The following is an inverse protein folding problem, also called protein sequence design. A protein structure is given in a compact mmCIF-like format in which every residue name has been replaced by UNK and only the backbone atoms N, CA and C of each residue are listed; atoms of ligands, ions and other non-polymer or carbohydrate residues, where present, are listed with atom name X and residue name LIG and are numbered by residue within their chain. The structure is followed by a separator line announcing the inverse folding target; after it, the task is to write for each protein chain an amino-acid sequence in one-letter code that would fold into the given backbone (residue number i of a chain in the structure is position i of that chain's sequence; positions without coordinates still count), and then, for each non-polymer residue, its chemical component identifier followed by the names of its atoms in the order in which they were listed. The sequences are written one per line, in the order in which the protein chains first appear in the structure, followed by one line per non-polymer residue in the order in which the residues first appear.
data_IF_715058611898
#
_entry.id   IF_715058611898
#
_cell.length_a   1.000
_cell.length_b   1.000
_cell.length_c   1.000
_cell.angle_alpha   90.00
_cell.angle_beta   90.00
_cell.angle_gamma   90.00
#
_symmetry.space_group_name_H-M   'P 1'
#
loop_
_entity.id
_entity.type
_entity.pdbx_description
1 polymer ?
#
# COMPACT_ATOMS: atom_id res chain seq x y z
N UNK A 1 37.41 9.02 -6.37
CA UNK A 1 36.44 8.67 -7.03
C UNK A 1 35.11 8.84 -6.36
N UNK A 2 33.93 10.11 -6.71
CA UNK A 2 33.07 11.10 -5.48
C UNK A 2 32.19 9.41 -6.06
N UNK A 3 31.55 8.37 -4.84
CA UNK A 3 30.43 7.07 -5.02
C UNK A 3 29.26 8.13 -5.54
N UNK A 4 28.83 7.81 -6.48
CA UNK A 4 27.18 8.07 -7.23
C UNK A 4 26.05 7.57 -6.24
N UNK A 5 25.30 8.30 -6.15
CA UNK A 5 23.75 7.78 -5.22
C UNK A 5 23.39 6.40 -5.64
N UNK A 6 23.28 5.59 -6.51
CA UNK A 6 22.62 4.56 -7.19
C UNK A 6 24.12 3.25 -6.76
N UNK A 7 25.80 3.62 -6.54
CA UNK A 7 26.39 2.67 -5.94
C UNK A 7 26.22 2.80 -4.62
N UNK A 8 25.98 4.02 -3.65
CA UNK A 8 25.70 3.95 -2.58
C UNK A 8 24.83 3.09 -2.02
N UNK A 9 23.34 3.09 -2.45
CA UNK A 9 22.37 2.63 -2.75
C UNK A 9 22.56 0.69 -2.53
N UNK A 10 23.05 0.55 -3.75
CA UNK A 10 23.53 -0.49 -3.65
C UNK A 10 24.16 -1.17 -3.26
N UNK A 11 24.80 -0.77 -2.54
CA UNK A 11 25.99 -1.27 -1.22
C UNK A 11 25.26 -1.38 0.21
N UNK A 12 24.48 -0.51 0.31
CA UNK A 12 23.73 -0.26 1.71
C UNK A 12 22.23 -0.79 2.20
N UNK A 13 21.44 -0.78 0.38
CA UNK A 13 20.50 -1.57 0.98
C UNK A 13 20.26 -2.90 0.64
N UNK A 14 19.05 -3.50 1.61
CA UNK A 14 18.77 -4.77 1.69
C UNK A 14 18.15 -5.43 0.77
N UNK A 15 19.16 -6.15 0.06
CA UNK A 15 18.18 -7.26 -1.01
C UNK A 15 16.84 -8.05 -0.69
N UNK A 16 16.05 -7.82 -1.59
CA UNK A 16 15.35 -8.90 -1.21
C UNK A 16 15.27 -10.05 -2.19
N UNK A 17 15.29 -11.03 -1.76
CA UNK A 17 15.46 -12.63 -2.57
C UNK A 17 14.28 -13.21 -3.11
N UNK A 18 12.90 -12.80 -3.13
CA UNK A 18 11.78 -12.78 -3.72
C UNK A 18 10.71 -12.00 -3.39
N UNK A 19 9.81 -12.06 -4.59
CA UNK A 19 8.44 -11.43 -4.24
C UNK A 19 7.18 -12.11 -4.31
N UNK A 20 7.31 -13.78 -3.97
CA UNK A 20 6.42 -14.66 -3.76
C UNK A 20 6.11 -14.00 -1.87
N UNK A 21 4.23 -13.73 -2.24
CA UNK A 21 3.76 -13.56 -0.97
C UNK A 21 4.03 -14.60 -0.43
N UNK A 22 4.14 -16.10 -0.58
CA UNK A 22 3.71 -17.57 0.37
C UNK A 22 5.23 -17.52 1.07
N UNK A 23 6.18 -17.17 0.10
CA UNK A 23 8.03 -17.42 0.63
C UNK A 23 8.23 -16.91 2.19
N UNK A 24 9.27 -17.46 2.89
CA UNK A 24 9.74 -16.94 3.64
C UNK A 24 9.88 -15.57 3.90
N UNK A 25 9.67 -14.79 5.13
CA UNK A 25 10.18 -13.74 5.41
C UNK A 25 11.46 -13.39 5.79
N UNK A 26 12.43 -13.87 5.70
CA UNK A 26 13.55 -14.22 6.36
C UNK A 26 14.25 -12.39 5.81
N UNK A 27 14.25 -12.56 4.34
CA UNK A 27 15.06 -11.29 3.33
C UNK A 27 13.77 -9.95 3.87
N UNK A 28 13.11 -9.78 5.06
CA UNK A 28 12.26 -8.82 5.35
C UNK A 28 12.27 -8.66 6.86
N UNK A 29 13.43 -9.63 7.85
CA UNK A 29 13.48 -9.25 9.01
C UNK A 29 14.38 -7.95 9.13
N UNK A 30 15.43 -7.55 8.46
CA UNK A 30 15.88 -6.17 8.62
C UNK A 30 14.35 -5.19 8.71
N UNK A 31 13.34 -5.06 8.13
CA UNK A 31 12.20 -4.33 8.37
C UNK A 31 11.31 -4.03 9.32
N UNK A 32 11.75 -5.52 10.39
CA UNK A 32 11.13 -5.78 11.43
C UNK A 32 11.44 -4.73 13.14
N UNK A 33 12.86 -4.60 12.88
CA UNK A 33 13.66 -3.83 13.78
C UNK A 33 12.97 -2.25 13.21
N UNK A 34 12.97 -1.99 12.24
CA UNK A 34 12.65 -0.38 11.97
C UNK A 34 10.92 0.02 12.41
N UNK A 35 10.04 -0.92 12.59
CA UNK A 35 8.56 -0.44 12.52
C UNK A 35 8.17 -1.57 14.18
N UNK A 36 9.06 -2.25 14.57
CA UNK A 36 8.48 -2.67 15.61
C UNK A 36 7.68 -2.23 16.39
N UNK A 37 7.84 -0.56 17.17
CA UNK A 37 7.37 -0.11 17.83
C UNK A 37 6.79 0.66 17.50
N UNK A 38 6.19 0.46 16.15
CA UNK A 38 4.86 1.48 15.55
C UNK A 38 3.83 0.95 16.08
N UNK A 39 2.94 1.42 15.97
CA UNK A 39 1.16 1.33 16.07
C UNK A 39 0.47 1.35 15.14
N UNK A 40 0.92 2.27 13.81
CA UNK A 40 0.46 2.55 12.21
C UNK A 40 1.82 2.26 11.49
N UNK A 41 1.73 1.34 10.34
CA UNK A 41 2.90 1.09 9.40
C UNK A 41 1.89 1.12 8.18
N UNK A 42 1.92 2.21 7.72
CA UNK A 42 1.61 2.46 6.01
C UNK A 42 2.41 2.22 5.15
N UNK A 43 1.59 1.56 4.04
CA UNK A 43 2.81 0.63 3.02
C UNK A 43 1.97 1.37 1.65
N UNK A 44 2.71 2.04 1.19
CA UNK A 44 2.16 2.95 0.37
C UNK A 44 2.50 2.99 -1.18
N UNK A 45 1.48 2.49 -2.32
CA UNK A 45 2.11 1.79 -3.19
C UNK A 45 2.39 3.01 -4.44
N UNK A 46 3.14 3.31 -5.40
CA UNK A 46 2.76 3.92 -6.28
C UNK A 46 1.79 3.93 -7.14
N UNK A 47 1.24 2.84 -7.30
CA UNK A 47 0.35 2.13 -8.31
C UNK A 47 -0.53 1.30 -7.41
N UNK A 48 -1.38 1.24 -7.96
CA UNK A 48 -2.64 0.15 -7.30
C UNK A 48 -2.69 -1.27 -8.38
N UNK A 49 -2.07 -0.76 -9.62
CA UNK A 49 -2.14 -1.46 -11.10
C UNK A 49 -1.03 -2.50 -10.83
N UNK A 50 0.54 -2.56 -10.16
CA UNK A 50 1.13 -3.65 -10.14
C UNK A 50 1.39 -4.64 -9.48
N UNK A 51 1.72 -5.93 -10.22
CA UNK A 51 1.31 -7.15 -9.43
C UNK A 51 2.37 -7.05 -7.73
N UNK A 52 3.63 -6.79 -8.27
CA UNK A 52 4.79 -6.62 -7.57
C UNK A 52 4.61 -6.28 -6.11
N UNK A 53 3.98 -4.51 -6.50
CA UNK A 53 3.88 -3.90 -5.59
C UNK A 53 3.34 -4.07 -4.75
N UNK A 54 2.03 -5.09 -5.15
CA UNK A 54 0.80 -5.82 -4.31
C UNK A 54 1.32 -7.43 -3.53
N UNK A 55 2.22 -7.75 -3.90
CA UNK A 55 2.94 -8.69 -3.57
C UNK A 55 3.74 -8.65 -2.58
N UNK A 56 4.51 -7.54 -2.71
CA UNK A 56 5.22 -6.88 -1.57
C UNK A 56 4.91 -6.39 0.02
N UNK A 57 3.70 -5.91 -0.72
CA UNK A 57 2.63 -5.11 0.57
C UNK A 57 1.81 -6.69 1.17
N UNK A 58 2.06 -7.76 0.49
CA UNK A 58 1.36 -8.74 0.99
C UNK A 58 2.51 -9.35 1.84
N UNK A 59 3.48 -9.43 1.85
CA UNK A 59 5.04 -9.72 2.50
C UNK A 59 4.95 -9.29 3.79
N UNK A 60 4.78 -7.84 3.39
CA UNK A 60 4.92 -7.16 4.85
C UNK A 60 3.34 -7.14 5.81
N UNK A 61 2.11 -6.99 5.22
CA UNK A 61 1.06 -7.49 6.11
C UNK A 61 1.92 -8.63 6.63
N UNK A 62 2.09 -9.99 6.01
CA UNK A 62 2.29 -11.14 6.88
C UNK A 62 3.66 -11.09 7.78
N UNK A 63 4.73 -9.99 7.23
CA UNK A 63 5.69 -9.61 8.63
C UNK A 63 5.29 -9.21 9.82
N UNK A 64 3.90 -7.98 9.41
CA UNK A 64 4.05 -7.41 10.52
C UNK A 64 3.25 -8.34 11.70
N UNK A 65 2.05 -8.96 10.80
CA UNK A 65 0.77 -9.87 11.83
C UNK A 65 1.39 -10.67 12.19
N UNK A 66 2.56 -11.64 11.45
CA UNK A 66 2.75 -13.27 11.87
C UNK A 66 4.00 -12.54 13.50
N UNK A 67 5.39 -11.61 13.01
CA UNK A 67 5.91 -11.10 13.76
C UNK A 67 5.86 -10.35 15.01
N UNK A 68 5.24 -9.34 14.44
CA UNK A 68 5.12 -7.85 15.23
C UNK A 68 3.91 -7.66 16.16
N UNK A 69 2.77 -8.43 16.20
CA UNK A 69 1.96 -8.45 16.87
C UNK A 69 0.83 -7.67 16.29
N UNK A 70 0.83 -7.20 14.85
CA UNK A 70 -0.42 -6.38 13.93
C UNK A 70 -1.53 -6.87 13.75
N UNK A 71 -2.84 -6.63 14.15
CA UNK A 71 -3.96 -7.53 13.93
C UNK A 71 -5.39 -6.60 13.63
N UNK A 72 -5.04 -5.51 12.97
CA UNK A 72 -6.01 -4.41 11.77
C UNK A 72 -5.15 -4.68 10.84
N UNK A 73 -5.87 -4.91 9.57
CA UNK A 73 -5.38 -3.82 8.10
C UNK A 73 -6.46 -2.99 7.82
N UNK A 74 -6.21 -2.40 7.60
CA UNK A 74 -6.94 -1.01 6.77
C UNK A 74 -6.48 -1.10 5.33
N UNK A 75 -7.97 -1.22 4.67
CA UNK A 75 -7.40 -1.31 3.19
C UNK A 75 -8.05 0.45 2.81
N UNK A 76 -7.05 0.58 2.07
CA UNK A 76 -7.75 2.16 1.40
C UNK A 76 -9.40 1.68 0.83
N UNK A 77 -10.24 2.63 0.54
CA UNK A 77 -11.18 2.44 -0.50
C UNK A 77 -12.29 2.17 -0.50
N UNK A 78 -12.52 1.32 0.47
CA UNK A 78 -13.63 0.40 0.85
C UNK A 78 -13.85 0.32 1.95
N UNK A 79 -14.82 -0.27 2.54
CA UNK A 79 -15.16 -1.16 3.84
C UNK A 79 -15.53 -2.61 3.78
N UNK A 80 -14.72 -3.33 4.30
CA UNK A 80 -14.69 -5.07 4.34
C UNK A 80 -16.20 -5.11 4.79
N UNK A 81 -16.59 -4.41 5.97
CA UNK A 81 -17.82 -5.40 6.42
C UNK A 81 -19.00 -5.06 5.65
N UNK A 82 -18.84 -3.93 4.60
CA UNK A 82 -19.80 -3.80 3.85
C UNK A 82 -20.29 -4.82 2.38
N UNK A 83 -19.03 -5.34 2.74
CA UNK A 83 -18.78 -6.43 1.08
C UNK A 83 -18.78 -7.87 2.18
N UNK A 84 -18.92 -7.91 3.14
CA UNK A 84 -19.09 -9.08 3.96
C UNK A 84 -17.89 -10.11 4.15
N UNK A 85 -16.59 -9.19 3.81
CA UNK A 85 -15.40 -9.97 4.36
C UNK A 85 -15.05 -10.22 5.26
N UNK A 86 -15.59 -9.26 6.54
CA UNK A 86 -15.21 -9.36 7.45
C UNK A 86 -15.57 -10.76 8.53
N UNK A 87 -17.14 -10.99 7.75
CA UNK A 87 -17.66 -12.76 8.19
C UNK A 87 -16.98 -13.48 7.31
N UNK A 88 -16.55 -13.71 6.22
CA UNK A 88 -15.44 -14.20 5.50
C UNK A 88 -14.12 -14.62 6.16
N UNK A 89 -13.50 -13.87 6.96
CA UNK A 89 -12.09 -13.74 7.44
C UNK A 89 -11.96 -14.60 9.19
N UNK A 90 -13.37 -14.19 9.64
CA UNK A 90 -13.48 -15.02 10.76
C UNK A 90 -14.20 -16.30 11.03
N UNK A 91 -14.72 -17.04 9.22
CA UNK A 91 -15.00 -18.30 9.40
C UNK A 91 -16.04 -18.83 8.96
N UNK A 92 -16.94 -17.65 8.61
CA UNK A 92 -18.30 -17.77 8.17
C UNK A 92 -17.82 -18.35 6.62
N UNK A 93 -19.07 -18.56 5.76
CA UNK A 93 -19.44 -19.09 4.53
C UNK A 93 -19.61 -17.78 3.66
N UNK A 94 -18.81 -18.06 2.26
CA UNK A 94 -19.14 -17.00 1.26
C UNK A 94 -18.20 -17.74 -0.14
N UNK A 95 -17.99 -17.00 -0.71
CA UNK A 95 -17.19 -17.09 -2.38
C UNK A 95 -16.47 -16.01 -1.88
N UNK A 96 -15.19 -15.60 -1.40
CA UNK A 96 -14.96 -14.32 -1.73
C UNK A 96 -14.24 -13.84 -3.23
N UNK A 97 -14.33 -14.42 -4.00
CA UNK A 97 -14.19 -13.70 -5.43
C UNK A 97 -15.64 -12.80 -5.85
N UNK A 98 -16.91 -13.49 -5.32
CA UNK A 98 -18.07 -13.10 -5.43
C UNK A 98 -17.66 -11.59 -4.59
N UNK A 99 -17.69 -11.70 -3.45
CA UNK A 99 -17.67 -10.53 -1.92
C UNK A 99 -16.66 -9.29 -2.68
N UNK A 100 -15.53 -9.91 -3.78
CA UNK A 100 -14.58 -8.60 -4.07
C UNK A 100 -15.44 -8.03 -5.13
N UNK A 101 -16.11 -9.10 -6.43
CA UNK A 101 -16.40 -8.10 -6.96
C UNK A 101 -17.71 -6.88 -6.65
N UNK A 102 -17.93 -6.88 -5.56
CA UNK A 102 -18.92 -5.63 -5.20
C UNK A 102 -18.31 -4.70 -4.39
N UNK A 103 -17.50 -4.62 -4.17
CA UNK A 103 -15.92 -3.79 -3.72
C UNK A 103 -15.59 -2.76 -4.91
N UNK A 104 -14.96 -1.94 -4.39
CA UNK A 104 -13.91 -1.07 -5.34
C UNK A 104 -13.25 -1.73 -6.34
N UNK A 105 -13.21 -1.29 -7.39
CA UNK A 105 -12.36 -2.13 -8.77
C UNK A 105 -10.86 -2.41 -8.50
N UNK A 106 -10.50 -1.64 -7.49
CA UNK A 106 -8.97 -2.02 -7.00
C UNK A 106 -8.80 -2.99 -6.24
N UNK A 107 -9.70 -2.86 -5.75
CA UNK A 107 -9.88 -4.22 -4.50
C UNK A 107 -10.13 -5.75 -5.20
N UNK A 108 -10.26 -5.71 -6.54
CA UNK A 108 -11.06 -6.98 -7.75
C UNK A 108 -9.93 -7.21 -8.37
N UNK A 109 -8.98 -7.64 -7.59
CA UNK A 109 -7.30 -8.27 -8.47
C UNK A 109 -7.46 -9.72 -7.76
N UNK A 110 -6.66 -10.83 -7.87
CA UNK A 110 -5.94 -12.04 -7.16
C UNK A 110 -5.32 -11.57 -6.08
N UNK A 111 -4.31 -10.52 -6.05
CA UNK A 111 -3.40 -10.66 -4.97
C UNK A 111 -3.88 -9.68 -3.91
N UNK A 112 -5.17 -8.95 -4.00
CA UNK A 112 -6.22 -8.80 -2.61
C UNK A 112 -6.67 -10.17 -2.06
N UNK A 113 -7.28 -10.64 -3.38
CA UNK A 113 -7.85 -12.04 -2.99
C UNK A 113 -7.39 -13.02 -1.95
N UNK A 114 -5.72 -13.11 -2.81
CA UNK A 114 -4.64 -13.98 -1.77
C UNK A 114 -4.88 -13.23 -0.46
N UNK A 115 -5.01 -12.19 -0.25
CA UNK A 115 -4.66 -11.57 0.96
C UNK A 115 -5.81 -12.14 2.22
N UNK A 116 -7.02 -11.74 1.19
CA UNK A 116 -8.39 -12.03 2.08
C UNK A 116 -8.12 -14.04 2.40
N UNK A 117 -7.83 -14.68 1.36
CA UNK A 117 -7.40 -16.07 1.91
C UNK A 117 -6.44 -16.64 2.74
N UNK A 118 -5.40 -15.27 2.82
CA UNK A 118 -4.09 -15.69 3.83
C UNK A 118 -4.78 -15.41 5.22
N UNK A 119 -5.82 -14.53 5.38
CA UNK A 119 -6.03 -13.83 6.63
C UNK A 119 -6.98 -14.86 7.23
N UNK A 120 -8.03 -15.21 6.75
CA UNK A 120 -8.87 -16.49 6.95
C UNK A 120 -8.06 -17.82 7.86
N UNK A 121 -6.92 -17.94 6.85
CA UNK A 121 -6.13 -19.03 6.70
C UNK A 121 -5.27 -18.92 8.11
N UNK A 122 -4.83 -17.05 8.62
CA UNK A 122 -4.44 -17.52 9.69
C UNK A 122 -5.39 -17.24 10.51
N UNK A 123 -6.54 -16.33 10.63
CA UNK A 123 -7.62 -16.65 11.57
C UNK A 123 -8.11 -18.34 11.84
N UNK A 124 -7.86 -18.81 11.34
CA UNK A 124 -8.52 -20.58 11.27
C UNK A 124 -7.54 -21.03 12.35
N UNK A 125 -5.90 -21.21 12.20
CA UNK A 125 -5.01 -21.52 12.85
C UNK A 125 -5.35 -20.44 14.53
N UNK A 126 -5.60 -19.37 14.37
CA UNK A 126 -5.34 -18.05 15.39
C UNK A 126 -6.56 -18.05 15.70
N UNK A 127 -7.58 -18.94 16.82
CA UNK A 127 -8.64 -18.34 16.91
C UNK A 127 -9.16 -17.52 18.03
N UNK A 128 -8.34 -17.50 19.09
CA UNK A 128 -7.61 -16.54 20.26
C UNK A 128 -7.44 -15.31 19.86
N UNK A 129 -6.31 -15.23 18.43
CA UNK A 129 -5.89 -13.85 18.24
C UNK A 129 -5.54 -13.89 16.83
N UNK A 130 -7.60 -12.97 16.01
CA UNK A 130 -7.47 -12.94 14.64
C UNK A 130 -7.22 -11.73 14.06
N UNK A 131 -6.47 -11.45 12.74
CA UNK A 131 -6.34 -10.52 12.22
C UNK A 131 -7.90 -9.61 11.53
N UNK A 132 -7.93 -8.73 11.90
CA UNK A 132 -9.47 -8.03 11.14
C UNK A 132 -8.93 -7.20 10.17
N UNK A 133 -10.17 -6.54 9.73
CA UNK A 133 -10.39 -5.55 8.73
C UNK A 133 -10.08 -4.64 9.23
N UNK A 134 -9.88 -3.09 9.86
CA UNK A 134 -10.23 -1.94 10.20
C UNK A 134 -11.46 -1.58 9.37
N UNK A 135 -12.30 -2.14 10.29
CA UNK A 135 -13.54 -0.74 9.63
C UNK A 135 -13.86 0.58 10.42
N UNK A 136 -14.98 1.16 9.55
CA UNK A 136 -15.10 2.57 10.66
C UNK A 136 -16.55 1.98 11.60
N UNK A 137 -15.50 2.86 12.90
CA UNK A 137 -16.14 3.11 14.30
C UNK A 137 -17.05 4.19 13.90
N UNK A 138 -18.42 3.87 14.41
CA UNK A 138 -19.49 4.47 14.36
C UNK A 138 -19.81 5.68 13.21
N UNK A 139 -20.77 4.97 11.91
CA UNK A 139 -21.04 5.97 10.54
C UNK A 139 -22.47 7.07 11.31
N UNK A 140 -22.76 6.61 12.20
CA UNK A 140 -23.82 7.67 12.31
C UNK A 140 -23.70 8.88 13.19
N UNK A 141 -22.26 8.78 13.71
CA UNK A 141 -21.63 10.04 14.12
C UNK A 141 -20.68 10.86 13.02
N UNK A 142 -20.32 10.09 12.02
CA UNK A 142 -19.57 10.60 11.13
C UNK A 142 -20.21 11.39 10.09
N UNK A 143 -21.65 10.88 9.60
CA UNK A 143 -23.08 11.70 8.84
C UNK A 143 -23.36 12.81 9.39
N UNK A 144 -22.90 13.09 11.06
CA UNK A 144 -23.22 14.76 11.52
C UNK A 144 -22.50 15.38 11.09
N UNK A 145 -21.17 15.23 11.59
CA UNK A 145 -19.64 15.73 11.41
C UNK A 145 -19.22 16.09 9.96
N UNK A 146 -19.61 15.78 9.23
CA UNK A 146 -19.20 15.66 7.66
C UNK A 146 -20.03 16.62 7.17
N UNK A 147 -21.60 17.40 7.37
CA UNK A 147 -22.07 18.49 7.34
C UNK A 147 -20.72 19.51 7.24
N UNK A 148 -19.96 19.62 7.46
CA UNK A 148 -18.72 20.87 7.39
C UNK A 148 -17.41 20.87 7.04
N UNK A 149 -17.36 19.66 6.62
CA UNK A 149 -15.57 19.22 6.35
C UNK A 149 -15.47 19.52 4.41
N UNK A 150 -14.36 19.50 4.27
CA UNK A 150 -13.54 19.84 2.92
C UNK A 150 -14.26 19.08 1.95
N UNK A 151 -14.63 19.35 0.69
CA UNK A 151 -14.79 18.38 -0.41
C UNK A 151 -13.86 17.81 -0.94
N UNK A 152 -13.66 16.82 -1.88
CA UNK A 152 -12.70 16.32 -2.92
C UNK A 152 -11.85 15.76 -2.04
N UNK A 153 -10.42 15.32 -2.50
CA UNK A 153 -9.29 14.80 -2.07
C UNK A 153 -8.88 15.06 -0.35
N UNK A 154 -9.06 16.52 -0.59
CA UNK A 154 -8.67 16.30 0.59
C UNK A 154 -9.78 16.44 2.51
N UNK A 155 -11.05 16.02 1.75
CA UNK A 155 -11.78 15.86 2.57
C UNK A 155 -11.27 14.29 3.05
N UNK A 156 -11.19 13.44 1.76
CA UNK A 156 -11.02 11.80 1.87
C UNK A 156 -9.43 11.66 2.47
N UNK A 157 -8.69 12.43 2.27
CA UNK A 157 -7.51 12.35 3.41
C UNK A 157 -7.48 11.87 5.01
N UNK A 158 -8.66 13.58 5.00
CA UNK A 158 -9.24 13.36 6.80
C UNK A 158 -9.72 12.23 7.31
N UNK A 159 -10.64 11.70 6.54
CA UNK A 159 -11.04 10.90 6.50
C UNK A 159 -10.32 9.35 6.87
N UNK A 160 -9.55 8.96 6.11
CA UNK A 160 -8.71 8.11 5.75
C UNK A 160 -8.14 8.14 7.42
N UNK A 161 -7.51 9.14 7.82
CA UNK A 161 -6.46 9.52 9.01
C UNK A 161 -7.49 8.77 10.24
N UNK A 162 -8.61 9.61 10.52
CA UNK A 162 -9.10 9.80 11.47
C UNK A 162 -10.39 8.19 11.43
N UNK A 163 -10.61 7.64 10.82
CA UNK A 163 -11.07 6.07 10.13
C UNK A 163 -9.79 5.53 11.35
N UNK A 164 -8.81 5.60 10.69
CA UNK A 164 -7.43 4.82 11.59
C UNK A 164 -6.74 4.88 12.70
N UNK A 165 -7.11 6.69 13.15
CA UNK A 165 -7.32 6.91 14.58
C UNK A 165 -7.79 6.09 15.21
N UNK A 166 -9.53 6.51 14.57
CA UNK A 166 -10.50 6.12 15.92
C UNK A 166 -10.30 4.24 16.33
N UNK A 167 -10.16 3.75 14.86
CA UNK A 167 -10.21 1.97 15.05
C UNK A 167 -9.50 1.99 16.42
N UNK A 168 -8.08 2.49 15.95
CA UNK A 168 -6.43 1.71 16.77
C UNK A 168 -6.90 2.50 18.39
N UNK A 169 -8.03 3.80 18.54
CA UNK A 169 -8.22 3.84 19.64
C UNK A 169 -9.48 3.09 20.51
N UNK A 170 -10.38 2.64 19.53
CA UNK A 170 -11.40 1.37 19.66
C UNK A 170 -10.90 0.17 20.26
N UNK A 171 -9.87 0.29 19.53
CA UNK A 171 -9.43 -1.85 19.17
C UNK A 171 -7.85 -1.65 20.19
N UNK A 172 -6.83 -0.83 20.16
CA UNK A 172 -5.77 -1.33 20.62
C UNK A 172 -5.07 -1.93 19.86
N UNK A 173 -5.16 -2.10 18.62
CA UNK A 173 -4.25 -2.79 17.63
C UNK A 173 -3.53 -1.94 16.85
N UNK A 174 -2.52 -3.10 16.40
CA UNK A 174 -1.69 -1.92 15.76
C UNK A 174 -2.32 -2.40 14.80
N UNK A 175 -2.11 -1.00 13.33
CA UNK A 175 -2.61 -1.19 12.16
C UNK A 175 -1.94 -1.47 10.69
N UNK A 176 -1.76 -2.49 10.26
CA UNK A 176 -0.89 -1.96 8.71
C UNK A 176 -1.78 -1.03 7.79
N UNK A 177 -1.94 0.12 7.15
CA UNK A 177 -2.61 0.96 6.61
C UNK A 177 -2.14 0.76 5.20
N UNK A 178 -2.71 -0.04 4.34
CA UNK A 178 -2.37 -0.46 2.98
C UNK A 178 -3.18 0.52 2.12
N UNK A 179 -2.55 1.78 1.50
CA UNK A 179 -3.23 2.62 0.72
C UNK A 179 -2.32 3.00 -1.18
N UNK A 180 -2.41 3.91 -1.32
CA UNK A 180 -1.69 4.25 -2.37
C UNK A 180 -0.58 5.08 -1.60
N UNK A 181 0.66 5.71 -2.05
CA UNK A 181 1.80 6.20 -2.07
C UNK A 181 1.84 8.15 -1.55
N UNK A 182 0.15 8.30 -2.31
CA UNK A 182 0.16 10.07 -2.26
C UNK A 182 -1.22 9.90 -0.93
N UNK A 183 -1.61 8.90 -0.15
CA UNK A 183 -2.50 8.68 0.93
C UNK A 183 -1.65 8.83 2.03
N UNK A 184 -0.15 7.69 2.19
CA UNK A 184 0.41 7.04 3.14
C UNK A 184 1.81 8.13 3.37
N UNK A 185 2.12 8.98 2.08
CA UNK A 185 3.22 9.93 2.53
C UNK A 185 3.09 10.30 3.81
N UNK A 186 4.50 11.01 4.40
CA UNK A 186 4.15 11.97 5.56
C UNK A 186 4.33 13.62 5.04
N UNK A 187 4.19 14.07 3.61
CA UNK A 187 4.04 15.06 3.72
C UNK A 187 3.20 16.40 3.80
N UNK A 188 3.28 17.22 4.47
CA UNK A 188 2.56 18.01 4.42
C UNK A 188 3.36 20.21 4.43
N UNK A 189 3.14 20.24 2.81
CA UNK A 189 1.88 19.63 2.10
C UNK A 189 2.73 18.78 1.60
N UNK A 190 2.07 17.65 0.54
CA UNK A 190 2.45 17.22 -0.55
C UNK A 190 1.53 17.22 -2.01
N UNK A 191 2.08 17.28 -3.14
CA UNK A 191 1.40 17.81 -4.20
C UNK A 191 1.11 16.74 -5.07
N UNK A 192 0.10 16.44 -5.81
CA UNK A 192 -0.11 14.82 -6.65
C UNK A 192 -0.92 15.52 -8.11
N UNK A 193 0.48 15.31 -9.09
CA UNK A 193 0.16 15.11 -10.45
C UNK A 193 -0.17 14.05 -11.37
N UNK A 194 -1.37 14.47 -12.35
CA UNK A 194 -1.70 15.33 -12.98
C UNK A 194 -2.76 15.97 -12.16
N UNK A 195 -2.84 17.02 -12.21
CA UNK A 195 -4.45 17.54 -11.57
C UNK A 195 -4.36 19.47 -11.52
N UNK A 196 -5.76 19.69 -12.43
CA UNK A 196 -5.75 21.02 -12.70
C UNK A 196 -6.39 21.71 -12.04
N UNK A 197 -6.66 22.54 -11.15
CA UNK A 197 -5.55 23.14 -10.61
C UNK A 197 -4.68 22.20 -9.84
N UNK A 198 -3.29 22.35 -9.59
CA UNK A 198 -2.69 21.16 -8.64
C UNK A 198 -3.13 20.84 -7.38
N UNK A 199 -3.21 19.53 -7.21
CA UNK A 199 -3.54 19.49 -5.55
C UNK A 199 -2.50 19.19 -4.40
N UNK A 200 -2.42 20.48 -3.92
CA UNK A 200 -1.57 20.71 -2.95
C UNK A 200 -2.14 20.82 -1.38
N UNK A 201 -1.86 19.70 -0.76
CA UNK A 201 -2.62 19.74 0.39
C UNK A 201 -2.11 18.36 1.23
N UNK A 202 -2.32 18.66 2.94
CA UNK A 202 -2.30 17.83 3.64
C UNK A 202 -2.74 16.51 3.44
N UNK A 203 -1.75 15.18 3.65
CA UNK A 203 -2.95 13.50 3.54
C UNK A 203 -2.88 12.64 4.76
N UNK A 204 -3.40 11.76 4.50
CA UNK A 204 -3.85 11.11 5.61
C UNK A 204 -2.72 10.93 6.70
N UNK A 205 -1.49 10.51 5.82
CA UNK A 205 0.06 10.29 6.58
C UNK A 205 0.56 11.31 7.37
N UNK A 206 0.03 12.58 6.85
CA UNK A 206 0.42 13.53 7.66
C UNK A 206 -0.20 13.96 9.17
N UNK A 207 -1.47 13.76 8.91
CA UNK A 207 -2.33 13.58 10.36
C UNK A 207 -2.29 12.43 11.20
N UNK A 208 -1.84 11.37 10.42
CA UNK A 208 -1.60 10.07 10.99
C UNK A 208 -0.09 10.42 11.84
N UNK A 209 0.87 10.95 11.23
CA UNK A 209 2.44 11.15 12.09
C UNK A 209 2.07 12.55 13.23
N UNK A 210 0.92 13.58 12.66
CA UNK A 210 0.91 14.15 13.70
C UNK A 210 0.53 14.08 14.88
N UNK A 211 -0.43 13.02 14.60
CA UNK A 211 -1.40 11.95 15.85
C UNK A 211 -0.28 11.11 16.17
N UNK A 212 0.22 9.76 15.61
CA UNK A 212 1.30 9.08 16.63
C UNK A 212 2.47 9.44 16.98
N UNK A 213 3.00 10.47 16.32
CA UNK A 213 4.70 10.63 16.48
C UNK A 213 5.40 10.03 15.19
N UNK A 214 6.10 8.91 16.24
CA UNK A 214 7.90 7.92 15.69
C UNK A 214 6.33 6.96 15.72
N UNK A 215 5.17 6.60 16.17
CA UNK A 215 4.30 5.59 16.47
C UNK A 215 4.09 5.34 14.95
N UNK A 216 3.74 6.59 13.80
CA UNK A 216 3.20 6.44 12.43
C UNK A 216 4.46 6.17 11.74
N UNK A 217 4.78 4.86 10.77
CA UNK A 217 6.01 4.18 9.95
C UNK A 217 5.66 4.15 8.74
N UNK A 218 5.97 5.08 7.83
CA UNK A 218 5.51 5.25 6.49
C UNK A 218 6.90 4.61 5.03
N UNK A 219 5.53 3.11 4.57
CA UNK A 219 6.97 2.60 3.44
C UNK A 219 6.53 2.63 2.33
N UNK A 220 7.44 3.49 1.69
CA UNK A 220 7.24 3.84 0.03
C UNK A 220 7.36 3.00 -0.88
N UNK A 221 6.50 2.22 -1.63
CA UNK A 221 6.58 1.50 -2.70
C UNK A 221 6.94 1.59 -4.08
N UNK A 222 8.09 1.78 -4.33
CA UNK A 222 8.36 2.55 -5.94
C UNK A 222 9.06 0.93 -7.03
N UNK A 223 8.88 1.89 -8.12
CA UNK A 223 9.12 1.19 -8.81
C UNK A 223 10.22 1.92 -9.98
N UNK A 224 10.75 1.00 -10.84
CA UNK A 224 11.73 1.89 -12.09
C UNK A 224 10.66 2.22 -13.70
N UNK A 225 10.01 0.78 -13.89
CA UNK A 225 9.46 0.47 -15.42
C UNK A 225 8.87 -0.44 -15.53
N UNK A 226 7.70 -0.89 -16.48
CA UNK A 226 7.12 -2.05 -16.56
C UNK A 226 6.10 -1.98 -17.03
N UNK A 227 5.24 -2.87 -16.70
CA UNK A 227 3.40 -2.58 -16.87
C UNK A 227 1.94 -2.59 -16.11
N UNK A 228 1.41 -1.94 -15.90
CA UNK A 228 0.42 -1.69 -14.89
C UNK A 228 -0.58 -0.83 -15.26
N UNK A 229 -1.77 -0.97 -15.68
CA UNK A 229 -1.51 -2.22 -17.33
C UNK A 229 -1.55 -1.41 -18.29
N UNK A 230 -1.02 -0.18 -18.63
CA UNK A 230 0.02 0.31 -19.43
C UNK A 230 1.20 -0.05 -19.64
N UNK A 231 2.07 0.12 -20.71
CA UNK A 231 3.52 0.46 -20.76
C UNK A 231 3.58 1.84 -19.54
N UNK A 232 4.73 1.28 -18.71
CA UNK A 232 5.79 2.11 -17.83
C UNK A 232 6.62 2.16 -18.75
N UNK A 233 7.41 3.31 -19.49
CA UNK A 233 8.43 3.56 -19.54
C UNK A 233 9.43 3.63 -18.24
N UNK A 234 10.90 4.38 -19.01
CA UNK A 234 11.66 4.51 -18.03
C UNK A 234 11.61 5.65 -17.22
N UNK A 235 12.09 5.81 -15.66
CA UNK A 235 11.11 7.37 -15.00
C UNK A 235 12.52 8.49 -15.94
N UNK A 236 11.49 9.57 -15.96
CA UNK A 236 12.56 10.96 -15.75
C UNK A 236 13.94 11.11 -15.08
N UNK A 237 14.34 11.48 -15.66
CA UNK A 237 15.92 11.32 -14.99
C UNK A 237 15.97 12.52 -13.75
N UNK A 238 14.88 13.25 -13.68
CA UNK A 238 14.52 14.18 -12.74
C UNK A 238 14.12 13.64 -10.97
N UNK A 239 13.38 12.26 -11.21
CA UNK A 239 13.15 11.73 -10.12
C UNK A 239 13.81 11.07 -9.40
N UNK A 240 13.21 10.55 -8.29
CA UNK A 240 14.13 9.93 -7.31
C UNK A 240 13.93 8.36 -7.59
N UNK A 241 12.65 8.05 -8.60
CA UNK A 241 12.46 6.31 -9.28
C UNK A 241 13.82 6.35 -10.04
N UNK A 242 14.22 7.22 -10.61
CA UNK A 242 15.78 6.70 -11.71
C UNK A 242 17.11 6.82 -10.82
N UNK A 243 17.03 7.58 -9.32
CA UNK A 243 18.24 6.70 -8.78
C UNK A 243 18.19 5.07 -8.20
N UNK A 244 16.92 5.22 -7.89
CA UNK A 244 16.28 3.89 -6.92
C UNK A 244 16.71 3.14 -7.87
N UNK A 245 16.04 3.24 -9.24
CA UNK A 245 16.73 2.06 -10.29
C UNK A 245 17.44 1.93 -11.05
N UNK A 246 18.77 2.75 -10.37
CA UNK A 246 20.38 2.88 -11.41
C UNK A 246 21.13 1.71 -10.35
N UNK A 247 20.73 1.14 -9.46
CA UNK A 247 21.42 0.16 -8.39
C UNK A 247 21.73 -1.34 -9.15
N UNK A 248 20.85 -1.87 -10.09
CA UNK A 248 21.49 -2.94 -10.76
C UNK A 248 20.64 -4.34 -10.05
N UNK A 249 19.43 -3.28 -9.17
CA UNK A 249 19.04 -4.84 -7.73
C UNK A 249 17.20 -5.24 -8.40
N UNK A 250 17.00 -6.02 -8.18
CA UNK A 250 15.30 -6.34 -8.57
C UNK A 250 14.75 -6.00 -7.55
N UNK A 251 14.89 -5.91 -6.63
CA UNK A 251 14.05 -5.38 -5.50
C UNK A 251 14.79 -5.35 -4.46
N UNK A 252 14.47 -4.21 -3.43
CA UNK A 252 15.76 -4.02 -2.64
C UNK A 252 14.52 -2.88 -1.05
N UNK A 253 15.02 -3.24 0.05
CA UNK A 253 14.75 -2.29 1.17
C UNK A 253 16.01 -1.45 1.17
N UNK A 254 15.48 0.13 1.50
CA UNK A 254 16.55 0.90 1.64
C UNK A 254 15.55 1.57 3.06
N UNK A 255 16.27 1.88 4.07
CA UNK A 255 16.32 2.15 5.56
C UNK A 255 16.74 4.15 5.28
N UNK A 256 15.68 4.94 5.16
CA UNK A 256 15.85 6.62 4.87
C UNK A 256 16.34 7.06 5.89
N UNK A 257 15.99 6.48 7.30
CA UNK A 257 16.85 6.85 8.46
C UNK A 257 18.00 6.65 9.14
N UNK A 258 18.93 5.57 7.98
CA UNK A 258 19.64 5.05 8.77
C UNK A 258 20.68 5.95 8.56
N UNK A 259 22.47 5.83 9.44
CA UNK A 259 22.97 6.99 9.23
C UNK A 259 23.93 6.87 7.86
N UNK A 260 23.91 7.46 7.27
CA UNK A 260 24.44 8.21 5.89
C UNK A 260 25.64 9.45 5.47
N UNK A 261 26.18 9.17 4.68
CA UNK A 261 27.41 10.69 4.34
C UNK A 261 26.20 11.65 4.12
N UNK A 262 26.78 13.18 4.25
CA UNK A 262 26.20 14.11 3.87
C UNK A 262 25.75 14.56 2.48
N UNK A 263 26.60 13.71 1.89
CA UNK A 263 25.99 13.56 -0.11
C UNK A 263 24.83 12.86 0.23
N UNK A 264 24.77 11.90 0.94
CA UNK A 264 23.30 11.35 0.30
C UNK A 264 21.82 11.64 1.31
N UNK A 265 22.42 12.27 2.59
CA UNK A 265 21.32 12.98 3.17
C UNK A 265 21.24 14.68 2.74
N UNK A 266 21.87 15.13 2.06
CA UNK A 266 21.42 16.19 1.11
C UNK A 266 20.64 15.25 -0.40
N UNK A 267 21.10 14.58 -0.75
CA UNK A 267 19.77 13.73 -1.99
C UNK A 267 18.49 13.44 -1.23
N UNK A 268 18.41 12.66 -0.55
CA UNK A 268 16.57 12.81 0.48
C UNK A 268 16.17 13.42 0.91
N UNK A 269 16.96 14.76 1.59
CA UNK A 269 16.52 16.00 1.93
C UNK A 269 15.81 16.72 0.82
N UNK A 270 16.48 16.60 -0.27
CA UNK A 270 16.41 17.80 -1.48
C UNK A 270 15.04 17.44 -1.82
N UNK A 271 13.81 18.42 -2.45
CA UNK A 271 12.48 18.18 -2.85
C UNK A 271 12.72 17.70 -3.97
N UNK A 272 12.19 16.65 -4.10
CA UNK A 272 12.05 16.06 -5.87
C UNK A 272 10.64 15.65 -6.10
N UNK A 273 10.65 14.46 -7.28
CA UNK A 273 9.68 13.86 -7.87
C UNK A 273 9.28 12.23 -7.68
N UNK A 274 8.59 11.63 -7.31
CA UNK A 274 8.31 10.08 -7.14
C UNK A 274 6.79 9.39 -8.36
N UNK A 275 7.16 8.68 -9.00
CA UNK A 275 6.06 8.55 -9.55
C UNK A 275 4.66 8.05 -8.88
N UNK A 276 3.54 8.38 -9.19
CA UNK A 276 2.55 8.15 -8.58
C UNK A 276 1.77 8.05 -10.24
N UNK A 277 0.95 7.25 -9.87
CA UNK A 277 0.05 6.58 -11.09
C UNK A 277 -0.90 5.75 -10.85
N UNK A 278 -2.16 6.74 -10.96
CA UNK A 278 -3.92 6.57 -10.55
C UNK A 278 -4.60 5.74 -11.78
N UNK A 279 -5.60 6.06 -11.69
CA UNK A 279 -6.21 4.84 -12.57
C UNK A 279 -6.07 5.52 -14.02
N UNK A 280 -6.05 6.29 -14.10
CA UNK A 280 -5.09 7.00 -15.54
C UNK A 280 -3.80 7.29 -15.81
N UNK A 281 -3.04 6.61 -16.64
CA UNK A 281 -2.18 7.08 -17.01
C UNK A 281 -1.99 7.01 -18.74
N UNK A 282 -1.13 8.10 -18.97
CA UNK A 282 -0.75 8.14 -20.35
C UNK A 282 0.83 7.88 -20.19
N UNK A 283 1.38 7.13 -20.99
CA UNK A 283 2.41 6.75 -21.31
C UNK A 283 3.52 7.91 -22.01
N UNK A 284 2.54 8.68 -22.78
CA UNK A 284 3.36 9.82 -23.43
C UNK A 284 3.73 10.81 -23.02
N UNK A 285 2.96 11.15 -22.34
CA UNK A 285 3.40 12.04 -20.71
C UNK A 285 3.67 11.68 -19.18
N UNK A 286 4.69 10.61 -19.43
CA UNK A 286 4.99 9.97 -17.77
C UNK A 286 5.57 11.23 -17.18
N UNK A 287 6.11 12.15 -17.23
CA UNK A 287 6.65 12.95 -16.40
C UNK A 287 5.65 13.73 -15.63
N UNK A 288 4.31 14.07 -16.05
CA UNK A 288 3.06 14.34 -15.70
C UNK A 288 2.46 13.63 -14.45
N UNK A 289 2.99 12.61 -14.18
CA UNK A 289 2.54 11.74 -12.92
C UNK A 289 3.33 10.83 -12.21
N UNK A 290 3.11 12.24 -10.76
CA UNK A 290 4.15 12.26 -9.92
C UNK A 290 3.69 13.17 -8.93
N UNK A 291 4.10 12.39 -7.52
CA UNK A 291 4.14 13.29 -6.07
C UNK A 291 5.33 13.83 -6.19
N UNK A 292 4.94 15.37 -5.55
CA UNK A 292 5.52 16.37 -5.48
C UNK A 292 5.63 17.04 -4.48
N UNK A 293 6.15 18.41 -4.24
CA UNK A 293 6.31 19.28 -2.87
C UNK A 293 7.06 19.02 -1.64
N UNK A 294 7.85 17.68 -1.85
CA UNK A 294 8.75 17.06 -0.45
C UNK A 294 9.54 16.61 -1.13
N UNK A 295 10.42 15.53 -0.02
CA UNK A 295 11.48 15.13 -0.36
C UNK A 295 11.32 13.62 0.53
N UNK A 296 11.98 12.91 -0.56
CA UNK A 296 11.79 11.38 -0.06
C UNK A 296 12.15 11.08 1.43
N UNK A 297 12.88 12.12 2.52
CA UNK A 297 12.97 11.37 4.15
C UNK A 297 11.67 12.15 4.65
N UNK A 298 10.79 13.43 3.77
CA UNK A 298 10.10 14.13 4.16
C UNK A 298 9.11 12.91 4.22
N UNK A 299 8.64 12.22 2.79
CA UNK A 299 7.76 11.44 2.84
C UNK A 299 7.16 9.47 3.47
N UNK A 300 8.83 9.58 3.33
CA UNK A 300 8.81 7.76 4.18
C UNK A 300 10.14 7.60 4.81
N UNK A 301 9.88 6.72 5.63
CA UNK A 301 10.68 6.44 6.71
C UNK A 301 11.61 4.81 6.02
N UNK A 302 11.06 4.42 5.11
CA UNK A 302 11.59 3.11 4.59
C UNK A 302 10.95 3.35 2.71
N UNK A 303 11.74 3.00 2.38
CA UNK A 303 11.44 2.52 0.65
C UNK A 303 11.93 1.02 0.29
N UNK A 304 10.70 0.37 -0.07
CA UNK A 304 10.67 -0.92 -0.72
C UNK A 304 10.71 -0.55 -2.18
N UNK A 305 11.71 -1.05 -3.02
CA UNK A 305 11.96 -0.62 -4.60
C UNK A 305 11.90 -2.17 -5.47
N UNK A 306 11.50 -1.96 -6.48
CA UNK A 306 11.55 -2.96 -7.45
C UNK A 306 11.55 -2.27 -8.81
N UNK A 307 12.88 -3.24 -9.51
CA UNK A 307 12.99 -2.77 -10.72
C UNK A 307 11.84 -2.93 -11.84
N UNK A 308 11.09 -3.82 -12.30
CA UNK A 308 10.58 -4.20 -13.02
C UNK A 308 9.01 -4.23 -12.35
N UNK A 309 7.73 -3.89 -12.82
CA UNK A 309 6.73 -4.49 -12.67
C UNK A 309 5.52 -4.87 -13.64
N UNK A 310 4.58 -5.92 -13.52
CA UNK A 310 3.83 -6.30 -14.44
C UNK A 310 2.42 -6.15 -13.65
N UNK A 311 1.18 -6.29 -14.48
CA UNK A 311 -0.06 -5.86 -14.27
C UNK A 311 -0.63 -7.10 -13.42
N UNK A 312 -1.18 -6.32 -12.31
CA UNK A 312 -2.24 -7.14 -11.07
C UNK A 312 -3.44 -8.19 -12.01
N UNK A 313 -3.11 -9.49 -11.59
CA UNK A 313 -4.51 -10.25 -11.74
C UNK A 313 -5.73 -9.92 -12.15
N UNK A 314 -6.56 -9.24 -12.85
CA UNK A 314 -7.73 -8.80 -12.33
C UNK A 314 -8.80 -10.31 -12.25
N UNK A 315 -9.50 -9.32 -11.35
CA UNK A 315 -10.66 -11.01 -11.30
C UNK A 315 -11.78 -10.51 -12.26
N UNK A 316 -12.44 -12.10 -13.19
CA UNK A 316 -13.14 -12.51 -13.84
C UNK A 316 -14.36 -12.15 -13.10
N UNK A 317 -15.71 -11.36 -13.88
CA UNK A 317 -16.81 -11.67 -13.49
C UNK A 317 -17.53 -12.95 -13.91
N UNK A 318 -17.31 -13.80 -14.57
CA UNK A 318 -17.80 -15.09 -14.80
C UNK A 318 -17.49 -16.60 -14.00
N UNK A 319 -16.56 -16.58 -12.74
CA UNK A 319 -16.34 -17.86 -12.34
C UNK A 319 -17.21 -18.41 -11.48
N UNK A 320 -18.25 -17.55 -11.10
CA UNK A 320 -19.16 -17.40 -10.13
C UNK A 320 -20.25 -18.17 -10.38
N UNK A 321 -21.01 -18.59 -11.51
CA UNK A 321 -22.15 -19.11 -12.12
C UNK A 321 -21.80 -20.55 -11.84
N UNK A 322 -22.32 -21.30 -10.89
CA UNK A 322 -22.48 -22.51 -11.19
C UNK A 322 -22.81 -22.78 -12.57
N UNK A 323 -22.51 -23.64 -13.44
CA UNK A 323 -22.98 -24.63 -14.30
C UNK A 323 -23.92 -25.42 -14.37
N UNK A 324 -25.09 -24.97 -13.89
CA UNK A 324 -26.49 -26.36 -13.91
C UNK A 324 -26.12 -27.38 -14.77
N UNK A 325 -25.75 -28.47 -15.01
CA UNK A 325 -25.69 -28.86 -15.90
C UNK A 325 -27.54 -29.46 -16.20
N UNK A 326 -27.29 -29.42 -18.02
CA UNK A 326 -29.37 -29.80 -18.33
C UNK A 326 -29.47 -30.83 -17.08
N UNK A 327 -30.01 -31.12 -16.34
CA UNK A 327 -30.72 -32.35 -15.91
C UNK A 327 -30.55 -33.71 -17.24
N UNK A 328 -30.24 -35.21 -17.15
CA UNK A 328 -31.23 -36.14 -17.44
C UNK A 328 -32.15 -36.05 -17.67
N UNK A 329 -33.15 -35.53 -18.92
CA UNK A 329 -34.57 -36.16 -18.99
C UNK A 329 -34.40 -37.41 -19.19
N UNK A 330 -35.59 -37.79 -17.95
CA UNK A 330 -35.81 -39.52 -18.16
C UNK A 330 -36.80 -39.96 -18.57
N UNK A 331 -37.06 -40.60 -20.10
CA UNK A 331 -38.06 -41.10 -20.01
C UNK A 331 -38.66 -40.54 -21.74
N UNK A 332 -38.91 -41.67 -22.84
CA UNK A 332 -39.39 -42.44 -23.04
C UNK A 332 -39.03 -43.11 -24.61
#
# INVERSE_FOLDING_TARGET
MTETMPQWIGRHAHHLTTLDPEAPLTDLLPLADIVRDAEVVAVGASTRQAHELSTLSHRVVRLLVEELGFRSLALEGDDASRVGLDEYISGGTGNPRALLAEARSFWQTGEILDVVRWMRSFNLRHPDDPVRFAGVVDSRRRDREQGHRLDGLAGIEVTLAEDTIRWHEHTGDKIVYWGGIAHTANGDPRTVSPSSPPLTHRNAGSYLREHFGAGYVSIGLTFHHGMAPYTVPAPPAEFADAVLGGTGLDAYLLDLRADSPASVRTWLDTPTRTRLIGPHYDPGDNAAYHLSGGSLADWFDVILHTQEVTPVRLLSRDDGRTRTEPGRGAGA
#
